data_IF_213678229624
#
_entry.id   IF_213678229624
#
_cell.length_a   1.000
_cell.length_b   1.000
_cell.length_c   1.000
_cell.angle_alpha   90.00
_cell.angle_beta   90.00
_cell.angle_gamma   90.00
#
_symmetry.space_group_name_H-M   'P 1'
#
loop_
_entity.id
_entity.type
_entity.pdbx_description
1 polymer ?
#
# COMPACT_ATOMS: atom_id res chain seq x y z
N UNK A 1 6.82 -3.80 49.48
CA UNK A 1 7.54 -4.26 48.32
C UNK A 1 6.12 -5.10 47.78
N UNK A 2 5.09 -4.71 46.87
CA UNK A 2 4.01 -4.98 46.66
C UNK A 2 3.57 -5.25 45.24
N UNK A 3 3.10 -6.19 44.92
CA UNK A 3 2.21 -6.98 43.24
C UNK A 3 2.94 -6.85 42.86
N UNK A 4 3.59 -8.12 42.40
CA UNK A 4 3.54 -8.78 41.23
C UNK A 4 2.92 -8.06 39.50
N UNK A 5 4.39 -7.92 38.84
CA UNK A 5 4.00 -6.90 37.65
C UNK A 5 3.18 -7.99 36.80
N UNK A 6 2.47 -8.24 36.36
CA UNK A 6 1.55 -9.38 35.38
C UNK A 6 2.47 -8.34 34.27
N UNK A 7 3.16 -10.11 34.02
CA UNK A 7 3.67 -9.67 32.47
C UNK A 7 2.74 -8.68 31.35
N UNK A 8 3.30 -7.56 30.85
CA UNK A 8 1.89 -6.81 29.69
C UNK A 8 1.87 -7.47 28.60
N UNK A 9 1.32 -8.90 28.15
CA UNK A 9 1.37 -9.84 27.05
C UNK A 9 1.01 -9.13 26.01
N UNK A 10 0.35 -8.11 25.69
CA UNK A 10 0.47 -7.23 24.44
C UNK A 10 1.77 -6.98 23.98
N UNK A 11 2.53 -6.59 24.98
CA UNK A 11 3.52 -6.45 24.54
C UNK A 11 4.98 -6.94 24.29
N UNK A 12 4.56 -8.46 24.70
CA UNK A 12 5.36 -9.37 24.09
C UNK A 12 5.24 -9.50 22.45
N UNK A 13 3.96 -9.65 22.26
CA UNK A 13 3.42 -10.05 21.20
C UNK A 13 4.30 -9.35 19.97
N UNK A 14 4.05 -7.56 20.66
CA UNK A 14 4.25 -6.64 19.47
C UNK A 14 6.15 -6.69 19.37
N UNK A 15 6.65 -6.96 20.80
CA UNK A 15 8.23 -7.02 20.87
C UNK A 15 8.31 -8.19 19.59
N UNK A 16 8.07 -9.14 19.92
CA UNK A 16 8.11 -10.42 18.94
C UNK A 16 8.00 -10.42 17.35
N UNK A 17 6.62 -9.38 16.95
CA UNK A 17 6.18 -8.78 15.90
C UNK A 17 7.36 -7.64 15.27
N UNK A 18 7.58 -6.78 15.95
CA UNK A 18 8.21 -5.69 15.45
C UNK A 18 9.95 -5.97 15.86
N UNK A 19 9.95 -6.51 16.66
CA UNK A 19 11.86 -6.89 16.79
C UNK A 19 12.04 -7.85 15.82
N UNK A 20 11.64 -8.69 15.55
CA UNK A 20 11.80 -9.99 14.46
C UNK A 20 11.61 -9.32 13.27
N UNK A 21 10.33 -8.39 13.01
CA UNK A 21 10.63 -8.13 11.39
C UNK A 21 11.56 -6.99 11.12
N UNK A 22 11.85 -6.43 12.54
CA UNK A 22 13.19 -5.23 12.11
C UNK A 22 14.28 -5.93 12.22
N UNK A 23 15.23 -7.60 12.66
CA UNK A 23 15.93 -8.17 12.33
C UNK A 23 15.69 -8.92 11.34
N UNK A 24 14.52 -9.25 10.91
CA UNK A 24 14.59 -9.47 9.18
C UNK A 24 15.12 -8.54 8.49
N UNK A 25 14.29 -7.22 7.90
CA UNK A 25 14.12 -6.01 7.59
C UNK A 25 15.89 -5.66 7.59
N UNK A 26 16.41 -5.77 8.30
CA UNK A 26 18.05 -5.15 8.50
C UNK A 26 18.81 -6.39 8.08
N UNK A 27 18.66 -7.49 8.06
CA UNK A 27 19.54 -8.60 7.12
C UNK A 27 19.02 -8.48 5.75
N UNK A 28 17.69 -8.57 5.48
CA UNK A 28 17.50 -8.19 4.17
C UNK A 28 18.09 -6.41 3.75
N UNK A 29 18.03 -5.61 4.16
CA UNK A 29 19.09 -4.43 3.95
C UNK A 29 20.65 -4.89 2.90
N UNK A 30 20.82 -5.49 4.28
CA UNK A 30 22.69 -5.80 3.88
C UNK A 30 22.36 -6.74 3.09
N UNK A 31 21.85 -7.88 2.96
CA UNK A 31 22.16 -9.10 1.73
C UNK A 31 21.43 -8.07 0.72
N UNK A 32 20.30 -7.70 -0.06
CA UNK A 32 19.90 -6.69 -1.10
C UNK A 32 21.67 -6.14 -1.30
N UNK A 33 22.12 -4.77 -0.31
CA UNK A 33 23.21 -4.52 -0.54
C UNK A 33 24.09 -4.78 -0.97
N UNK A 34 24.83 -5.79 -0.11
CA UNK A 34 25.72 -6.99 -1.28
C UNK A 34 25.09 -7.44 -2.56
N UNK A 35 24.09 -7.91 -2.60
CA UNK A 35 24.04 -8.48 -4.02
C UNK A 35 23.61 -7.14 -5.10
N UNK A 36 23.46 -6.47 -4.70
CA UNK A 36 23.61 -5.24 -5.65
C UNK A 36 25.20 -4.64 -6.10
N UNK A 37 25.75 -4.45 -5.42
CA UNK A 37 27.28 -4.45 -5.15
C UNK A 37 27.85 -5.40 -6.34
N UNK A 38 27.40 -6.54 -6.14
CA UNK A 38 27.87 -8.07 -6.76
C UNK A 38 27.71 -7.90 -8.16
N UNK A 39 26.29 -7.39 -8.11
CA UNK A 39 25.76 -7.27 -9.83
C UNK A 39 26.51 -6.07 -10.56
N UNK A 40 26.98 -5.36 -10.10
CA UNK A 40 27.94 -3.98 -10.77
C UNK A 40 29.10 -4.61 -10.89
N UNK A 41 29.96 -5.31 -10.54
CA UNK A 41 31.28 -5.92 -10.82
C UNK A 41 31.33 -6.12 -12.37
N UNK A 42 32.71 -5.89 -12.61
CA UNK A 42 32.72 -6.15 -14.21
C UNK A 42 32.23 -7.58 -14.64
N UNK A 43 32.19 -8.55 -14.01
CA UNK A 43 31.95 -10.08 -14.64
C UNK A 43 30.53 -10.19 -14.53
N UNK A 44 29.49 -9.90 -14.24
CA UNK A 44 28.26 -9.87 -13.93
C UNK A 44 27.54 -8.54 -14.98
N UNK A 45 27.75 -6.83 -15.04
CA UNK A 45 27.36 -5.83 -15.77
C UNK A 45 25.76 -6.03 -16.08
N UNK A 46 25.31 -6.57 -14.99
CA UNK A 46 23.86 -6.97 -14.59
C UNK A 46 23.29 -5.15 -13.88
N UNK A 47 23.31 -3.82 -14.84
CA UNK A 47 23.29 -2.52 -14.01
C UNK A 47 21.22 -2.48 -13.65
N UNK A 48 20.56 -3.39 -14.76
CA UNK A 48 19.41 -3.56 -14.30
C UNK A 48 18.96 -4.42 -12.59
N UNK A 49 19.58 -5.06 -12.71
CA UNK A 49 19.32 -6.14 -11.73
C UNK A 49 19.69 -5.15 -9.95
N UNK A 50 21.20 -4.65 -10.42
CA UNK A 50 21.74 -4.44 -9.68
C UNK A 50 20.76 -3.35 -9.05
N UNK A 51 19.98 -2.38 -10.01
CA UNK A 51 18.90 -1.29 -9.59
C UNK A 51 17.97 -2.00 -8.73
N UNK A 52 17.22 -2.50 -9.27
CA UNK A 52 15.94 -3.72 -8.42
C UNK A 52 16.62 -3.87 -6.73
N UNK A 53 17.93 -4.44 -6.88
CA UNK A 53 18.20 -5.05 -5.63
C UNK A 53 18.61 -3.70 -4.64
N UNK A 54 18.91 -2.49 -5.19
CA UNK A 54 18.99 -1.50 -4.52
C UNK A 54 17.90 -0.83 -3.93
N UNK A 55 17.27 -0.86 -4.63
CA UNK A 55 15.67 -1.05 -4.32
C UNK A 55 14.99 -1.30 -3.22
N UNK A 56 15.38 -2.78 -3.18
CA UNK A 56 15.19 -3.62 -1.97
C UNK A 56 15.33 -3.41 -1.19
N UNK A 57 17.01 -2.95 -1.16
CA UNK A 57 17.90 -2.51 -0.28
C UNK A 57 17.26 -1.52 1.05
N UNK A 58 16.97 -0.58 -0.23
CA UNK A 58 16.25 0.73 0.77
C UNK A 58 15.05 0.44 1.02
N UNK A 59 14.24 -0.38 0.87
CA UNK A 59 13.11 -0.29 1.11
C UNK A 59 12.91 -1.09 2.59
N UNK A 60 13.59 -1.87 2.45
CA UNK A 60 13.94 -2.92 3.93
C UNK A 60 14.44 -2.27 4.49
N UNK A 61 15.53 -0.92 4.41
CA UNK A 61 16.17 -0.38 5.26
C UNK A 61 15.12 0.71 5.85
N UNK A 62 14.18 1.19 5.60
CA UNK A 62 13.23 1.89 5.72
C UNK A 62 12.35 1.36 6.68
N UNK A 63 11.95 0.06 6.30
CA UNK A 63 11.07 -1.19 7.36
C UNK A 63 11.72 -1.14 8.53
N UNK A 64 13.00 -1.39 8.74
CA UNK A 64 13.89 -1.88 9.56
C UNK A 64 13.68 -0.61 10.84
N UNK A 65 13.93 0.69 10.37
CA UNK A 65 13.95 2.24 10.84
C UNK A 65 12.61 2.57 11.44
N UNK A 66 11.37 2.15 10.63
CA UNK A 66 10.22 2.14 11.33
C UNK A 66 9.79 1.35 12.35
N UNK A 67 10.28 0.17 12.52
CA UNK A 67 9.86 -0.61 13.70
C UNK A 67 10.81 -0.80 14.56
N UNK A 68 12.03 0.32 14.65
CA UNK A 68 12.83 0.81 15.98
C UNK A 68 11.90 0.86 17.03
N UNK A 69 10.87 1.99 16.87
CA UNK A 69 10.22 2.88 17.95
C UNK A 69 9.18 1.86 18.49
N UNK A 70 8.66 1.29 18.03
CA UNK A 70 7.28 -0.07 18.35
C UNK A 70 8.37 -1.13 19.34
N UNK A 71 9.46 -1.80 18.75
CA UNK A 71 10.04 -2.36 19.63
C UNK A 71 10.88 -1.71 20.94
N UNK A 72 11.37 -1.15 20.50
CA UNK A 72 12.04 -0.16 21.91
C UNK A 72 10.73 0.11 22.76
N UNK A 73 10.27 0.75 22.54
CA UNK A 73 8.29 0.92 23.65
C UNK A 73 8.21 -0.44 24.52
N UNK A 74 7.98 -0.81 23.10
CA UNK A 74 7.59 -2.67 23.66
C UNK A 74 8.62 -3.42 24.77
N UNK A 75 9.91 -2.98 24.85
CA UNK A 75 11.20 -3.25 25.31
C UNK A 75 11.02 -2.51 26.63
N UNK A 76 10.79 -0.92 26.54
CA UNK A 76 10.97 0.02 27.80
C UNK A 76 9.88 -0.50 28.72
N UNK A 77 8.54 -1.06 27.97
CA UNK A 77 7.07 -1.76 28.91
C UNK A 77 7.56 -2.44 29.69
N UNK A 78 8.06 -4.11 29.13
CA UNK A 78 8.68 -5.18 29.31
C UNK A 78 9.94 -5.23 31.08
N UNK A 79 10.63 -4.11 30.75
CA UNK A 79 11.70 -3.77 31.52
C UNK A 79 10.66 -2.75 32.66
N UNK A 80 9.62 -3.22 32.82
CA UNK A 80 8.82 -2.03 33.87
C UNK A 80 9.19 -0.66 33.76
N UNK A 81 9.87 -0.04 33.01
CA UNK A 81 9.95 1.54 33.31
C UNK A 81 8.99 2.03 32.58
N UNK A 82 8.37 3.86 32.94
CA UNK A 82 7.42 3.91 32.35
C UNK A 82 7.59 4.73 30.95
N UNK A 83 6.87 4.28 30.24
CA UNK A 83 6.45 4.37 28.47
C UNK A 83 6.61 6.05 27.97
N UNK A 84 8.04 6.54 27.59
CA UNK A 84 7.81 7.38 26.89
C UNK A 84 6.45 7.94 25.81
N UNK A 85 6.04 9.19 26.03
CA UNK A 85 4.99 9.62 25.39
C UNK A 85 5.89 10.36 24.16
N UNK A 86 6.03 10.32 22.78
CA UNK A 86 6.71 10.85 22.18
C UNK A 86 5.44 11.45 20.81
N UNK A 87 5.69 13.22 21.40
CA UNK A 87 4.81 14.20 20.81
C UNK A 87 5.54 15.38 20.26
N UNK A 88 6.20 15.20 19.21
CA UNK A 88 6.62 15.62 18.53
C UNK A 88 6.00 17.25 18.17
N UNK A 89 5.81 18.30 18.72
CA UNK A 89 4.67 19.60 18.21
C UNK A 89 4.96 20.16 17.16
N UNK A 90 5.98 20.06 16.26
CA UNK A 90 6.17 20.58 15.38
C UNK A 90 6.08 20.15 13.77
N UNK A 91 6.11 18.51 14.38
CA UNK A 91 6.29 17.80 13.27
C UNK A 91 5.18 18.03 12.35
N UNK A 92 3.83 18.52 11.96
CA UNK A 92 2.67 18.88 11.46
C UNK A 92 3.00 20.11 11.19
N UNK A 93 3.96 20.95 11.57
CA UNK A 93 3.81 22.15 10.58
C UNK A 93 5.14 21.85 9.97
N UNK A 94 6.37 21.13 9.94
CA UNK A 94 7.41 20.67 9.16
C UNK A 94 7.29 19.71 8.21
N UNK A 95 5.89 19.16 8.32
CA UNK A 95 6.00 18.04 7.20
C UNK A 95 4.97 19.13 6.41
N UNK A 96 4.22 20.03 7.02
CA UNK A 96 3.48 21.05 5.36
C UNK A 96 4.38 21.63 4.86
N UNK A 97 5.59 22.31 5.67
CA UNK A 97 6.53 22.75 4.63
C UNK A 97 7.03 22.12 3.80
N UNK A 98 7.58 20.46 4.48
CA UNK A 98 8.27 19.87 3.72
C UNK A 98 7.35 19.25 1.96
N UNK A 99 6.25 18.81 2.40
CA UNK A 99 5.49 18.61 1.27
C UNK A 99 5.44 19.35 -0.01
N UNK A 100 6.19 20.79 0.48
CA UNK A 100 6.51 21.82 -0.95
C UNK A 100 7.59 21.34 -1.64
N UNK A 101 8.62 20.44 -0.89
CA UNK A 101 9.63 20.10 -2.15
C UNK A 101 8.87 18.75 -2.79
N UNK A 102 7.81 18.32 -2.84
CA UNK A 102 7.79 17.01 -3.77
C UNK A 102 7.95 17.55 -5.17
N UNK A 103 7.32 18.48 -5.81
CA UNK A 103 7.42 18.76 -7.32
C UNK A 103 9.16 18.79 -7.65
N UNK A 104 9.74 19.62 -6.83
CA UNK A 104 11.58 19.34 -6.79
C UNK A 104 11.81 17.71 -6.69
N UNK A 105 11.57 16.71 -6.15
CA UNK A 105 12.12 16.00 -5.67
C UNK A 105 11.44 14.63 -6.96
N UNK A 106 10.45 15.24 -7.70
CA UNK A 106 9.94 14.17 -8.75
C UNK A 106 10.94 14.86 -9.88
N UNK A 107 11.05 16.34 -10.09
CA UNK A 107 11.69 16.60 -10.84
C UNK A 107 13.35 16.28 -11.30
N UNK A 108 13.84 16.27 -9.67
CA UNK A 108 15.27 15.63 -9.41
C UNK A 108 15.15 13.68 -9.86
N UNK A 109 14.29 13.47 -9.28
CA UNK A 109 14.04 12.03 -9.87
C UNK A 109 13.91 11.89 -10.98
N UNK A 110 13.13 12.18 -12.30
CA UNK A 110 13.04 12.88 -13.62
C UNK A 110 14.59 12.95 -14.08
N UNK A 111 15.47 13.97 -13.78
CA UNK A 111 16.52 14.48 -14.33
C UNK A 111 17.60 12.86 -13.83
N UNK A 112 17.50 12.51 -12.31
CA UNK A 112 18.52 11.33 -12.33
C UNK A 112 17.76 10.18 -13.58
N UNK A 113 16.88 9.89 -13.13
CA UNK A 113 15.98 8.60 -14.15
C UNK A 113 16.98 8.03 -15.55
N UNK A 114 17.73 9.39 -16.19
CA UNK A 114 18.05 9.23 -17.16
C UNK A 114 19.53 8.95 -17.64
N UNK A 115 19.74 8.63 -16.03
CA UNK A 115 21.68 8.07 -15.88
C UNK A 115 21.61 6.68 -15.38
N UNK A 116 21.94 5.84 -15.95
CA UNK A 116 22.21 4.58 -15.01
C UNK A 116 22.76 4.76 -13.92
N UNK A 117 24.03 5.19 -13.80
CA UNK A 117 24.84 4.97 -12.52
C UNK A 117 23.99 5.82 -11.33
N UNK A 118 23.46 7.10 -11.42
CA UNK A 118 22.57 8.36 -10.47
C UNK A 118 21.30 7.53 -10.11
N UNK A 119 20.60 6.59 -11.10
CA UNK A 119 19.35 6.10 -11.01
C UNK A 119 19.35 4.74 -10.05
N UNK A 120 20.46 3.86 -9.77
CA UNK A 120 20.73 3.33 -9.34
C UNK A 120 21.09 3.28 -7.88
N UNK A 121 21.53 4.71 -7.13
CA UNK A 121 21.82 5.09 -5.88
C UNK A 121 20.75 6.31 -5.61
N UNK A 122 20.20 7.28 -6.33
CA UNK A 122 19.47 8.40 -5.96
C UNK A 122 18.08 7.97 -6.15
N UNK A 123 17.69 7.56 -7.43
CA UNK A 123 16.20 7.40 -7.42
C UNK A 123 15.73 6.74 -6.19
N UNK A 124 15.97 5.40 -5.67
CA UNK A 124 15.81 4.66 -4.88
C UNK A 124 15.20 5.85 -2.99
N UNK A 125 15.87 6.52 -3.00
CA UNK A 125 16.15 7.91 -2.37
C UNK A 125 15.22 8.89 -2.52
N UNK A 126 14.81 9.14 -3.94
CA UNK A 126 14.39 10.16 -4.01
C UNK A 126 12.37 9.70 -3.94
N UNK A 127 12.45 8.48 -4.44
CA UNK A 127 11.33 7.40 -4.26
C UNK A 127 11.11 7.18 -2.79
N UNK A 128 11.58 6.71 -1.80
CA UNK A 128 11.11 6.83 -0.69
C UNK A 128 10.83 7.88 -0.11
N UNK A 129 11.76 9.08 -0.51
CA UNK A 129 11.03 10.74 0.22
C UNK A 129 10.39 10.90 -0.36
N UNK A 130 9.78 10.82 -1.39
CA UNK A 130 8.51 11.50 -2.07
C UNK A 130 7.04 10.55 -1.25
N UNK A 131 7.09 9.21 -1.85
CA UNK A 131 6.58 8.23 -0.81
C UNK A 131 6.29 8.79 0.61
N UNK A 132 7.06 8.64 1.64
CA UNK A 132 7.41 8.91 2.97
C UNK A 132 6.48 10.07 3.44
N UNK A 133 6.89 11.33 2.81
CA UNK A 133 6.77 12.46 3.06
C UNK A 133 5.15 13.17 2.51
N UNK A 134 5.01 12.00 1.19
CA UNK A 134 3.65 12.67 1.07
C UNK A 134 2.12 11.71 2.20
N UNK A 135 2.89 10.74 2.44
CA UNK A 135 1.81 9.47 3.37
C UNK A 135 2.25 10.43 4.74
N UNK A 136 2.81 11.27 5.45
CA UNK A 136 3.27 11.73 6.64
C UNK A 136 2.55 12.80 6.57
N UNK A 137 2.14 14.34 5.57
CA UNK A 137 1.77 15.01 5.08
C UNK A 137 -0.23 14.55 5.28
N UNK A 138 -0.61 13.46 4.54
CA UNK A 138 -1.53 13.13 4.19
C UNK A 138 -2.25 12.98 5.91
N UNK A 139 -1.28 11.43 6.52
CA UNK A 139 -1.62 11.38 7.89
C UNK A 139 -1.48 12.51 9.22
N UNK A 140 -0.87 13.48 8.83
CA UNK A 140 -0.59 14.93 9.83
C UNK A 140 -1.81 15.94 9.59
N UNK A 141 -2.19 16.15 8.41
CA UNK A 141 -3.40 16.40 8.05
C UNK A 141 -4.48 16.08 8.50
N UNK A 142 -4.92 15.13 8.23
CA UNK A 142 -6.09 14.53 8.52
C UNK A 142 -6.28 14.08 9.93
N UNK A 143 -5.05 13.87 10.91
CA UNK A 143 -5.30 13.86 12.22
C UNK A 143 -5.42 15.43 13.00
N UNK A 144 -4.77 16.16 12.57
CA UNK A 144 -4.67 17.39 13.00
C UNK A 144 -5.29 17.74 13.96
N UNK A 145 -5.23 18.19 15.30
CA UNK A 145 -5.66 18.70 16.52
C UNK A 145 -7.30 17.24 17.23
N UNK A 146 -6.87 16.06 16.47
CA UNK A 146 -7.68 15.12 17.07
C UNK A 146 -6.32 14.42 18.11
N UNK A 147 -6.42 14.17 19.17
CA UNK A 147 -5.87 13.90 20.36
C UNK A 147 -5.07 12.30 20.14
N UNK A 148 -4.30 12.39 19.52
CA UNK A 148 -4.13 11.47 19.40
C UNK A 148 -3.71 10.14 20.55
N UNK A 149 -3.49 8.71 20.56
CA UNK A 149 -3.68 7.61 21.24
C UNK A 149 -2.05 7.74 21.40
N UNK A 150 -1.57 6.71 22.82
CA UNK A 150 -0.68 6.69 23.01
C UNK A 150 0.53 6.37 22.41
N UNK A 151 1.56 6.93 22.28
CA UNK A 151 2.67 6.53 21.34
C UNK A 151 2.83 5.07 21.30
N UNK A 152 2.71 4.21 21.95
CA UNK A 152 2.84 2.65 22.06
C UNK A 152 1.73 2.10 21.10
N UNK A 153 0.23 2.64 21.10
CA UNK A 153 -0.57 2.17 20.49
C UNK A 153 -0.22 2.51 18.97
N UNK A 154 -0.12 4.21 18.39
CA UNK A 154 0.61 4.51 17.34
C UNK A 154 1.28 3.45 16.97
N UNK A 155 2.35 3.19 17.35
CA UNK A 155 3.42 2.60 16.45
C UNK A 155 3.24 1.06 16.44
N UNK A 156 2.48 0.45 17.84
CA UNK A 156 2.21 -1.05 17.61
C UNK A 156 1.05 -0.94 16.47
N UNK A 157 0.35 -0.21 16.03
CA UNK A 157 -0.66 -0.44 14.91
C UNK A 157 0.30 -0.33 13.54
N UNK A 158 1.33 0.43 13.73
CA UNK A 158 1.97 0.48 12.52
C UNK A 158 2.58 -0.27 12.19
N UNK A 159 3.45 -1.02 13.58
CA UNK A 159 4.73 -2.13 13.27
C UNK A 159 3.48 -3.19 13.36
N UNK A 160 2.33 -3.70 13.62
CA UNK A 160 1.49 -4.68 13.30
C UNK A 160 0.65 -4.47 11.90
N UNK A 161 0.99 -3.61 11.08
CA UNK A 161 0.30 -3.23 9.93
C UNK A 161 1.57 -3.83 8.78
N UNK A 162 2.69 -3.09 8.99
CA UNK A 162 3.78 -3.99 8.32
C UNK A 162 4.39 -5.21 8.08
N UNK A 163 4.13 -5.94 9.85
CA UNK A 163 4.75 -7.52 9.91
C UNK A 163 3.73 -8.26 9.92
N UNK A 164 2.18 -7.90 9.92
CA UNK A 164 1.22 -9.10 9.76
C UNK A 164 0.18 -8.75 8.81
N UNK A 165 -0.33 -7.52 9.02
CA UNK A 165 -1.33 -7.16 8.34
C UNK A 165 -1.05 -7.09 6.19
N UNK A 166 0.56 -6.62 5.90
CA UNK A 166 0.37 -6.99 5.07
C UNK A 166 0.68 -8.29 4.40
N UNK A 167 1.51 -9.12 4.97
CA UNK A 167 2.19 -10.64 4.71
C UNK A 167 0.86 -10.95 4.60
N UNK A 168 -0.36 -10.86 5.43
CA UNK A 168 -1.56 -11.67 5.46
C UNK A 168 -2.50 -11.31 4.27
N UNK A 169 -2.57 -9.73 3.63
CA UNK A 169 -3.37 -9.97 2.91
C UNK A 169 -2.69 -10.29 1.43
N UNK A 170 -1.31 -10.31 0.77
CA UNK A 170 -0.84 -10.80 -0.40
C UNK A 170 -1.09 -12.47 0.06
N UNK A 171 -1.36 -12.67 1.42
CA UNK A 171 -1.04 -14.26 1.71
C UNK A 171 -3.08 -14.66 1.10
N UNK A 172 -3.76 -13.83 1.44
CA UNK A 172 -4.97 -14.06 0.97
C UNK A 172 -5.68 -13.62 -0.45
N UNK A 173 -4.92 -12.57 -1.07
CA UNK A 173 -4.70 -12.18 -2.63
C UNK A 173 -4.38 -13.55 -3.43
N UNK A 174 -2.92 -14.21 -2.71
CA UNK A 174 -2.54 -14.93 -3.37
C UNK A 174 -3.34 -16.11 -3.39
N UNK A 175 -3.86 -16.83 -2.45
CA UNK A 175 -5.08 -17.78 -2.24
C UNK A 175 -6.14 -17.69 -3.27
N UNK A 176 -6.72 -16.58 -3.04
CA UNK A 176 -7.62 -16.02 -4.01
C UNK A 176 -7.69 -16.18 -5.35
N UNK A 177 -6.19 -15.36 -5.98
CA UNK A 177 -5.80 -15.81 -7.27
C UNK A 177 -5.93 -16.64 -7.49
N UNK A 178 -4.92 -18.12 -6.73
CA UNK A 178 -4.94 -19.42 -7.12
C UNK A 178 -6.13 -19.86 -6.89
N UNK A 179 -6.95 -19.97 -5.92
CA UNK A 179 -8.58 -20.52 -6.44
C UNK A 179 -9.03 -20.22 -7.20
N UNK A 180 -9.18 -18.76 -7.63
CA UNK A 180 -9.86 -18.44 -9.03
C UNK A 180 -9.52 -19.15 -10.46
N UNK A 181 -7.91 -19.04 -10.33
CA UNK A 181 -7.25 -19.87 -11.76
C UNK A 181 -7.57 -21.52 -11.96
N UNK A 182 -7.39 -22.02 -10.44
CA UNK A 182 -7.82 -23.47 -10.26
C UNK A 182 -9.20 -23.82 -11.15
N UNK A 183 -10.45 -22.92 -10.02
CA UNK A 183 -11.88 -23.08 -10.72
C UNK A 183 -11.62 -22.79 -12.21
N UNK A 184 -11.08 -21.89 -12.63
CA UNK A 184 -11.05 -21.53 -14.50
C UNK A 184 -10.23 -22.87 -15.09
N UNK A 185 -9.52 -23.14 -14.71
CA UNK A 185 -8.63 -24.77 -15.07
C UNK A 185 -9.80 -25.55 -15.10
N UNK A 186 -10.59 -26.33 -13.96
CA UNK A 186 -11.03 -26.88 -13.69
C UNK A 186 -12.71 -27.26 -14.66
N UNK A 187 -12.91 -25.88 -14.80
CA UNK A 187 -14.03 -25.88 -15.46
C UNK A 187 -13.91 -25.91 -17.04
N UNK A 188 -12.73 -25.22 -17.31
CA UNK A 188 -12.32 -25.52 -18.90
C UNK A 188 -11.57 -26.69 -19.13
N UNK A 189 -11.45 -27.49 -18.30
CA UNK A 189 -11.00 -29.00 -18.77
C UNK A 189 -12.23 -29.57 -18.99
N UNK A 190 -13.02 -29.69 -18.46
CA UNK A 190 -14.46 -30.43 -19.02
C UNK A 190 -15.19 -29.51 -19.72
N UNK A 191 -15.30 -28.12 -19.88
CA UNK A 191 -15.85 -27.29 -21.42
C UNK A 191 -15.65 -27.25 -22.28
N UNK A 192 -14.02 -27.28 -22.60
CA UNK A 192 -13.16 -26.57 -23.81
C UNK A 192 -12.01 -27.27 -23.71
N UNK A 193 -11.52 -27.96 -23.54
CA UNK A 193 -10.48 -28.83 -23.68
C UNK A 193 -9.06 -28.08 -24.81
N UNK A 194 -9.62 -27.90 -25.56
CA UNK A 194 -9.02 -26.53 -26.83
C UNK A 194 -7.97 -25.58 -25.95
N UNK A 195 -9.30 -24.68 -25.48
CA UNK A 195 -8.94 -23.46 -24.83
C UNK A 195 -7.84 -23.86 -23.78
N UNK A 196 -7.71 -24.66 -23.10
CA UNK A 196 -6.75 -25.82 -22.01
C UNK A 196 -5.56 -25.29 -22.36
N UNK A 197 -5.20 -26.21 -23.86
CA UNK A 197 -4.15 -26.13 -24.65
C UNK A 197 -3.73 -25.13 -25.46
N UNK A 198 -4.35 -23.82 -25.53
CA UNK A 198 -4.04 -22.69 -25.99
C UNK A 198 -3.41 -21.65 -24.55
N UNK A 199 -4.31 -22.20 -23.71
CA UNK A 199 -3.32 -21.55 -22.50
C UNK A 199 -2.21 -22.06 -21.75
N UNK A 200 -2.01 -23.23 -21.71
CA UNK A 200 -0.64 -24.20 -22.11
C UNK A 200 0.44 -23.62 -22.83
N UNK A 201 -0.24 -23.65 -23.89
CA UNK A 201 0.84 -23.12 -24.66
C UNK A 201 1.27 -21.54 -24.60
N UNK A 202 0.47 -20.68 -24.22
CA UNK A 202 0.14 -19.39 -23.91
C UNK A 202 1.48 -19.18 -22.53
N UNK A 203 1.48 -20.05 -21.90
CA UNK A 203 2.47 -20.41 -20.39
C UNK A 203 3.54 -20.37 -20.82
N UNK A 204 3.59 -21.37 -21.43
CA UNK A 204 4.83 -21.99 -22.25
C UNK A 204 5.90 -20.63 -23.09
N UNK A 205 5.08 -20.01 -23.53
CA UNK A 205 6.01 -18.73 -24.25
C UNK A 205 5.96 -18.01 -23.54
N UNK A 206 5.55 -17.50 -22.42
CA UNK A 206 5.65 -16.82 -21.23
C UNK A 206 6.71 -16.82 -20.30
N UNK A 207 6.94 -18.03 -20.25
CA UNK A 207 7.97 -18.84 -19.53
C UNK A 207 9.37 -18.82 -20.37
N UNK A 208 9.17 -18.62 -21.72
CA UNK A 208 10.26 -18.57 -22.88
C UNK A 208 10.58 -17.37 -23.15
N UNK A 209 9.88 -16.01 -22.53
CA UNK A 209 9.87 -15.29 -23.14
C UNK A 209 11.41 -14.39 -22.41
N UNK A 210 11.83 -14.83 -21.73
CA UNK A 210 13.02 -13.83 -20.75
C UNK A 210 12.44 -12.75 -20.01
N UNK A 211 10.88 -12.75 -20.07
CA UNK A 211 10.28 -11.27 -19.43
C UNK A 211 10.58 -10.08 -20.42
N UNK A 212 10.84 -9.98 -21.88
CA UNK A 212 10.65 -9.45 -22.77
C UNK A 212 9.31 -8.91 -23.06
N UNK A 213 9.16 -7.46 -22.84
CA UNK A 213 8.11 -6.73 -22.96
C UNK A 213 7.21 -6.67 -24.02
N UNK A 214 7.90 -6.61 -25.08
CA UNK A 214 7.17 -7.41 -26.77
C UNK A 214 6.38 -8.35 -27.01
N UNK A 215 7.37 -9.48 -26.24
CA UNK A 215 7.11 -10.85 -26.36
C UNK A 215 5.99 -11.13 -25.67
N UNK A 216 6.25 -10.39 -24.33
CA UNK A 216 4.67 -11.09 -23.03
C UNK A 216 3.35 -9.89 -23.91
N UNK A 217 3.69 -8.95 -24.43
CA UNK A 217 2.18 -7.79 -25.32
C UNK A 217 1.75 -8.94 -26.11
N UNK A 218 2.61 -9.54 -26.68
CA UNK A 218 2.58 -10.31 -28.39
C UNK A 218 1.67 -11.24 -27.72
N UNK A 219 2.08 -12.09 -26.75
CA UNK A 219 1.50 -13.42 -25.90
C UNK A 219 0.08 -13.04 -25.51
N UNK A 220 0.02 -11.97 -25.11
CA UNK A 220 -1.16 -11.34 -24.42
C UNK A 220 -2.03 -10.62 -24.91
N UNK A 221 -1.95 -10.22 -26.33
CA UNK A 221 -2.70 -9.41 -27.02
C UNK A 221 -4.03 -10.66 -27.58
N UNK A 222 -4.15 -11.41 -27.55
CA UNK A 222 -5.38 -12.19 -28.17
C UNK A 222 -6.37 -11.98 -27.36
N UNK A 223 -5.81 -11.87 -25.77
CA UNK A 223 -7.15 -11.90 -24.56
C UNK A 223 -7.74 -10.64 -24.38
N UNK A 224 -6.99 -9.20 -24.98
CA UNK A 224 -7.70 -8.34 -25.13
C UNK A 224 -8.46 -7.77 -25.73
N UNK A 225 -8.85 -9.04 -27.04
CA UNK A 225 -10.04 -9.10 -27.81
C UNK A 225 -11.23 -10.08 -27.64
N UNK A 226 -10.89 -10.43 -26.25
CA UNK A 226 -12.16 -11.06 -25.35
C UNK A 226 -12.91 -10.15 -24.27
N UNK A 227 -13.98 -9.88 -24.40
CA UNK A 227 -14.91 -8.52 -23.43
C UNK A 227 -14.57 -9.51 -22.11
N UNK A 228 -15.10 -10.49 -21.84
CA UNK A 228 -15.31 -11.15 -20.72
C UNK A 228 -14.04 -11.43 -20.19
N UNK A 229 -12.67 -11.78 -20.74
CA UNK A 229 -11.45 -11.36 -19.72
C UNK A 229 -11.56 -10.33 -18.96
N UNK A 230 -11.69 -9.38 -20.20
CA UNK A 230 -11.41 -7.38 -19.86
C UNK A 230 -12.17 -7.52 -18.47
N UNK A 231 -13.51 -8.29 -18.66
CA UNK A 231 -14.70 -7.87 -17.27
C UNK A 231 -14.49 -8.74 -16.82
N UNK A 232 -14.08 -9.95 -16.59
CA UNK A 232 -13.75 -10.66 -15.50
C UNK A 232 -12.17 -10.26 -14.75
N UNK A 233 -11.12 -9.54 -16.14
CA UNK A 233 -9.80 -8.97 -15.08
C UNK A 233 -10.14 -7.84 -14.23
N UNK A 234 -11.30 -6.95 -15.32
CA UNK A 234 -11.27 -5.79 -13.81
C UNK A 234 -12.15 -6.30 -12.54
N UNK A 235 -12.93 -7.19 -13.10
CA UNK A 235 -13.84 -7.53 -11.52
C UNK A 235 -13.55 -8.04 -10.73
N UNK A 236 -11.85 -8.96 -11.09
CA UNK A 236 -11.09 -9.58 -10.08
C UNK A 236 -10.40 -8.17 -9.37
N UNK A 237 -9.30 -7.54 -9.98
CA UNK A 237 -8.41 -6.49 -9.63
C UNK A 237 -9.12 -4.77 -9.17
N UNK A 238 -10.22 -4.74 -9.40
CA UNK A 238 -10.83 -3.49 -9.52
C UNK A 238 -12.26 -3.88 -8.27
N UNK A 239 -12.54 -4.97 -8.25
CA UNK A 239 -13.65 -5.82 -7.65
C UNK A 239 -13.08 -6.61 -6.01
N UNK A 240 -12.67 -7.94 -6.34
CA UNK A 240 -13.02 -8.64 -5.54
C UNK A 240 -11.68 -8.71 -4.78
N UNK A 241 -10.16 -8.10 -5.57
CA UNK A 241 -9.19 -7.65 -4.48
C UNK A 241 -9.48 -6.48 -3.38
N UNK A 242 -9.99 -5.19 -3.87
CA UNK A 242 -10.23 -3.81 -3.27
C UNK A 242 -10.78 -4.84 -2.08
N UNK A 243 -12.30 -5.41 -2.14
CA UNK A 243 -12.89 -5.68 -1.08
C UNK A 243 -12.43 -6.62 -0.02
N UNK A 244 -11.39 -7.30 -0.24
CA UNK A 244 -10.22 -8.55 0.34
C UNK A 244 -9.53 -7.39 0.79
N UNK A 245 -9.14 -6.55 0.61
CA UNK A 245 -7.79 -5.61 0.95
C UNK A 245 -8.56 -4.18 2.32
N UNK A 246 -9.90 -4.06 1.37
CA UNK A 246 -10.60 -2.64 2.65
C UNK A 246 -11.01 -3.78 3.97
N UNK A 247 -11.27 -5.15 4.00
CA UNK A 247 -11.45 -5.99 5.03
C UNK A 247 -10.51 -6.45 5.61
N UNK A 248 -9.02 -6.40 5.22
CA UNK A 248 -7.55 -6.99 5.79
C UNK A 248 -7.03 -5.57 6.88
N UNK A 249 -7.09 -4.33 6.19
CA UNK A 249 -6.32 -3.26 6.14
C UNK A 249 -6.48 -2.80 7.51
N UNK A 250 -7.62 -2.55 8.45
CA UNK A 250 -8.03 -2.38 9.79
C UNK A 250 -7.41 -3.55 10.95
N UNK A 251 -6.29 -4.77 10.11
CA UNK A 251 -6.52 -5.69 11.43
C UNK A 251 -5.46 -5.50 11.92
N UNK A 252 -4.73 -4.81 12.59
CA UNK A 252 -4.02 -3.80 13.92
C UNK A 252 -5.44 -3.65 14.67
N UNK A 253 -6.24 -3.01 14.20
CA UNK A 253 -7.31 -2.45 15.19
C UNK A 253 -8.69 -3.55 15.62
N UNK A 254 -8.40 -4.58 15.27
CA UNK A 254 -9.33 -5.42 15.71
C UNK A 254 -8.49 -6.04 16.95
N UNK A 255 -7.09 -6.10 17.06
CA UNK A 255 -6.50 -6.45 18.24
C UNK A 255 -6.62 -5.65 19.36
N UNK A 256 -7.44 -3.93 19.15
CA UNK A 256 -8.10 -3.36 20.08
C UNK A 256 -9.49 -3.30 20.39
N UNK A 257 -10.15 -3.69 19.76
CA UNK A 257 -11.61 -4.39 19.65
C UNK A 257 -12.06 -4.13 21.58
N UNK A 258 -11.31 -4.64 22.52
CA UNK A 258 -11.85 -4.62 23.70
C UNK A 258 -11.81 -3.24 24.51
N UNK A 259 -10.52 -2.42 23.99
CA UNK A 259 -10.66 -1.08 24.49
C UNK A 259 -11.65 0.20 24.16
N UNK A 260 -12.33 -0.14 23.79
CA UNK A 260 -13.88 1.03 23.31
C UNK A 260 -13.43 2.27 22.60
N UNK A 261 -12.47 1.88 21.20
CA UNK A 261 -12.29 3.10 20.60
C UNK A 261 -12.83 4.35 20.44
N UNK A 262 -12.35 5.36 20.90
CA UNK A 262 -13.42 6.52 20.62
C UNK A 262 -13.34 6.26 19.02
N UNK A 263 -14.45 7.09 18.64
CA UNK A 263 -14.43 7.58 17.09
C UNK A 263 -13.47 8.14 16.71
N UNK A 264 -12.69 9.17 16.74
CA UNK A 264 -11.88 9.88 16.93
C UNK A 264 -10.28 9.06 16.60
N UNK A 265 -9.86 8.08 17.33
CA UNK A 265 -8.85 6.99 17.67
C UNK A 265 -9.26 5.86 16.54
N UNK A 266 -10.83 5.83 16.18
CA UNK A 266 -10.58 4.77 15.15
C UNK A 266 -10.33 5.16 14.20
N UNK A 267 -10.48 6.67 14.03
CA UNK A 267 -10.07 7.13 12.28
C UNK A 267 -8.55 7.60 12.22
N UNK A 268 -8.17 7.86 13.26
CA UNK A 268 -6.67 8.06 13.29
C UNK A 268 -5.94 6.37 13.47
N UNK A 269 -6.23 5.69 14.01
CA UNK A 269 -6.01 4.34 14.11
C UNK A 269 -5.76 3.82 12.40
N UNK A 270 -7.50 3.62 11.87
CA UNK A 270 -7.24 3.58 10.74
C UNK A 270 -6.71 3.93 9.82
N UNK A 271 -6.54 5.19 9.45
CA UNK A 271 -5.27 6.12 9.09
C UNK A 271 -4.00 5.77 9.07
N UNK A 272 -2.79 5.19 10.35
CA UNK A 272 -2.61 4.59 10.86
C UNK A 272 -2.03 3.43 9.61
N UNK A 273 -2.57 2.47 9.66
CA UNK A 273 -2.56 0.89 9.05
C UNK A 273 -3.14 1.04 7.45
N UNK A 274 -3.54 2.44 7.09
CA UNK A 274 -3.62 2.63 5.44
C UNK A 274 -2.50 2.96 4.91
N UNK A 275 -1.81 4.11 6.32
CA UNK A 275 -0.21 4.57 5.80
C UNK A 275 0.86 3.50 5.64
N UNK A 276 0.67 2.56 6.35
CA UNK A 276 1.28 1.24 6.01
C UNK A 276 1.23 0.42 4.97
N UNK A 277 -0.30 0.17 4.84
CA UNK A 277 -0.19 -0.56 3.49
C UNK A 277 -0.11 0.00 2.74
N UNK A 278 -0.35 1.61 2.18
CA UNK A 278 0.36 2.53 1.26
C UNK A 278 1.67 2.32 0.71
N UNK A 279 2.67 2.34 2.01
CA UNK A 279 4.28 2.47 2.28
C UNK A 279 4.72 1.36 1.23
N UNK A 280 4.25 -0.01 2.13
CA UNK A 280 4.39 -1.16 1.77
C UNK A 280 4.04 -1.57 0.04
N UNK A 281 2.52 -1.20 -0.17
CA UNK A 281 2.44 -1.33 -1.86
C UNK A 281 3.12 -0.58 -2.64
N UNK A 282 2.99 0.83 -2.56
CA UNK A 282 4.52 1.73 -2.90
C UNK A 282 5.74 1.40 -3.03
N UNK A 283 6.23 0.59 -2.20
CA UNK A 283 7.48 0.49 -1.86
C UNK A 283 8.24 -1.03 -2.90
N UNK A 284 6.71 -1.75 -3.05
CA UNK A 284 6.23 -2.86 -4.06
C UNK A 284 6.72 -2.57 -5.24
N UNK A 285 5.64 -1.72 -5.91
CA UNK A 285 5.77 -1.24 -7.01
C UNK A 285 6.21 -0.42 -7.43
N UNK A 286 7.42 0.07 -6.63
CA UNK A 286 8.93 0.76 -7.14
C UNK A 286 10.26 -0.01 -7.33
N UNK A 287 9.87 -1.53 -7.21
CA UNK A 287 11.23 -2.08 -7.28
C UNK A 287 11.62 -2.28 -8.80
N UNK A 288 10.80 -2.76 -9.73
CA UNK A 288 11.36 -3.11 -10.97
C UNK A 288 10.70 -1.78 -12.07
N UNK A 289 11.70 -0.83 -12.08
CA UNK A 289 10.78 0.24 -12.92
C UNK A 289 11.79 0.47 -14.21
N UNK A 290 11.41 0.77 -15.53
CA UNK A 290 11.78 1.48 -16.65
C UNK A 290 11.88 2.80 -16.17
N UNK A 291 12.67 3.39 -16.53
CA UNK A 291 12.87 5.06 -16.31
C UNK A 291 11.75 5.83 -16.67
N UNK A 292 11.49 5.51 -18.06
CA UNK A 292 10.37 6.23 -18.79
C UNK A 292 8.89 6.45 -18.08
N UNK A 293 8.20 5.39 -17.47
CA UNK A 293 7.20 5.82 -16.57
C UNK A 293 7.26 5.84 -15.55
N UNK A 294 8.62 6.55 -14.65
CA UNK A 294 8.52 6.46 -12.85
C UNK A 294 7.85 7.64 -12.65
N UNK A 295 7.94 8.77 -13.98
CA UNK A 295 7.13 10.00 -13.13
C UNK A 295 5.35 9.67 -12.86
N UNK A 296 4.95 8.93 -13.63
CA UNK A 296 3.69 8.92 -13.43
C UNK A 296 2.87 7.70 -13.03
N UNK A 297 4.14 6.90 -12.22
CA UNK A 297 3.76 5.55 -11.12
C UNK A 297 3.99 6.46 -9.79
N UNK A 298 4.76 7.31 -9.65
CA UNK A 298 5.23 7.96 -8.44
C UNK A 298 3.92 8.59 -7.80
N UNK A 299 3.13 9.65 -8.91
CA UNK A 299 1.89 10.23 -8.90
C UNK A 299 1.36 9.36 -8.97
N UNK A 300 1.12 8.49 -9.17
CA UNK A 300 0.01 7.19 -9.27
C UNK A 300 0.14 6.64 -7.70
N UNK A 301 1.31 6.55 -7.14
CA UNK A 301 1.53 5.81 -5.91
C UNK A 301 1.04 7.01 -5.30
N UNK A 302 1.68 8.46 -5.06
CA UNK A 302 0.71 9.38 -4.39
C UNK A 302 -0.56 9.28 -3.95
N UNK A 303 -1.27 8.99 -5.31
CA UNK A 303 -2.96 9.74 -5.20
C UNK A 303 -3.02 7.54 -4.62
N UNK A 304 -2.40 6.74 -4.63
CA UNK A 304 -2.94 5.14 -4.00
C UNK A 304 -3.23 5.41 -2.77
N UNK A 305 -1.67 6.03 -2.07
CA UNK A 305 -1.56 6.38 -0.74
C UNK A 305 -3.07 7.48 -0.32
N UNK A 306 -3.40 8.30 -0.71
CA UNK A 306 -4.22 9.25 -0.23
C UNK A 306 -5.45 8.49 0.00
N UNK A 307 -5.94 7.32 -1.32
CA UNK A 307 -7.10 6.60 -1.04
C UNK A 307 -6.64 5.69 0.12
N UNK A 308 -5.89 5.03 0.20
CA UNK A 308 -5.69 3.60 1.36
C UNK A 308 -5.66 4.47 2.63
N UNK A 309 -5.14 5.95 3.12
CA UNK A 309 -5.15 6.52 4.30
C UNK A 309 -6.59 6.86 4.72
N UNK A 310 -7.45 7.27 3.59
CA UNK A 310 -8.96 7.52 3.47
C UNK A 310 -9.91 6.88 3.80
N UNK A 311 -9.63 5.21 2.79
CA UNK A 311 -10.61 4.43 3.50
C UNK A 311 -10.41 3.56 4.58
N UNK A 312 -9.20 3.43 4.51
CA UNK A 312 -8.89 2.44 5.92
C UNK A 312 -8.93 3.56 7.40
N UNK A 313 -8.89 4.64 7.15
CA UNK A 313 -9.60 5.90 8.45
C UNK A 313 -11.05 5.84 8.04
N UNK A 314 -11.53 5.73 7.72
CA UNK A 314 -13.42 5.71 7.49
C UNK A 314 -13.73 4.53 8.09
N UNK A 315 -13.60 3.32 7.88
CA UNK A 315 -13.25 1.82 7.97
C UNK A 315 -12.85 1.98 9.48
N UNK A 316 -11.64 2.54 9.89
CA UNK A 316 -11.66 2.24 11.55
C UNK A 316 -12.40 3.37 12.00
N UNK A 317 -12.97 4.34 11.64
CA UNK A 317 -14.27 5.17 12.02
C UNK A 317 -15.27 4.19 12.65
N UNK A 318 -15.45 3.47 11.35
CA UNK A 318 -16.89 3.02 11.45
C UNK A 318 -16.63 1.48 12.42
N UNK A 319 -15.53 0.77 12.79
CA UNK A 319 -15.08 -0.11 13.79
C UNK A 319 -15.12 0.75 15.22
N UNK A 320 -14.75 2.10 14.84
CA UNK A 320 -15.21 2.56 16.85
C UNK A 320 -16.17 2.99 17.17
N UNK A 321 -17.36 2.97 16.02
CA UNK A 321 -18.47 3.28 16.31
C UNK A 321 -19.43 2.17 16.54
N UNK A 322 -19.06 0.87 15.53
CA UNK A 322 -19.56 -0.46 16.09
C UNK A 322 -19.11 -0.82 17.34
N UNK A 323 -17.96 -0.69 17.93
CA UNK A 323 -17.60 -1.14 19.58
C UNK A 323 -17.77 -0.31 20.31
N UNK A 324 -17.79 0.97 20.17
CA UNK A 324 -18.10 1.52 21.59
C UNK A 324 -19.77 2.31 21.18
N UNK A 325 -20.42 2.29 20.42
CA UNK A 325 -21.81 3.00 20.44
C UNK A 325 -22.64 1.82 19.89
N UNK A 326 -21.99 0.39 19.68
CA UNK A 326 -23.22 -0.77 18.85
C UNK A 326 -23.57 -0.01 17.65
N UNK A 327 -23.13 0.17 16.72
CA UNK A 327 -24.09 1.36 15.27
C UNK A 327 -23.29 0.44 14.17
N UNK A 328 -22.96 -0.79 14.09
CA UNK A 328 -23.04 -1.46 13.13
C UNK A 328 -23.28 -0.91 11.75
N UNK A 329 -24.40 -0.11 11.44
CA UNK A 329 -24.47 0.31 10.35
C UNK A 329 -23.66 1.41 10.02
N UNK A 330 -23.02 1.92 10.59
CA UNK A 330 -22.17 3.08 10.51
C UNK A 330 -20.59 2.35 10.00
N UNK A 331 -20.38 0.97 10.50
CA UNK A 331 -19.37 0.11 9.91
C UNK A 331 -19.78 -0.42 8.79
N UNK A 332 -20.99 -0.68 8.18
CA UNK A 332 -21.31 -1.43 6.70
C UNK A 332 -21.11 -0.33 6.18
N UNK A 333 -21.99 0.86 6.22
CA UNK A 333 -21.56 2.15 5.63
C UNK A 333 -20.08 2.46 5.43
N UNK A 334 -19.50 2.85 5.79
CA UNK A 334 -17.78 3.05 6.16
C UNK A 334 -17.08 1.96 5.01
N UNK A 335 -17.21 1.00 5.13
CA UNK A 335 -16.95 -0.19 4.56
C UNK A 335 -17.44 -0.12 2.80
N UNK A 336 -18.60 0.06 2.77
CA UNK A 336 -19.04 -0.52 1.23
C UNK A 336 -18.49 0.93 0.83
N UNK A 337 -18.19 1.91 1.31
CA UNK A 337 -17.91 3.37 0.81
C UNK A 337 -16.49 3.12 0.59
N UNK A 338 -15.58 2.75 1.40
CA UNK A 338 -13.99 2.32 1.26
C UNK A 338 -13.91 1.41 0.32
N UNK A 339 -14.84 0.58 0.08
CA UNK A 339 -14.71 -0.58 -1.22
C UNK A 339 -14.98 0.11 -2.68
N UNK A 340 -16.13 0.93 -2.43
CA UNK A 340 -16.26 1.75 -3.56
C UNK A 340 -15.63 3.01 -4.13
N UNK A 341 -14.83 3.52 -3.29
CA UNK A 341 -13.63 4.57 -3.95
C UNK A 341 -12.67 4.04 -4.10
N UNK A 342 -12.42 2.47 -2.90
CA UNK A 342 -11.36 1.84 -3.88
C UNK A 342 -11.46 0.96 -5.11
N UNK A 343 -12.13 0.31 -5.32
CA UNK A 343 -13.11 0.02 -6.63
C UNK A 343 -12.95 0.60 -7.87
N UNK A 344 -13.16 2.32 -7.47
CA UNK A 344 -13.59 3.03 -8.14
C UNK A 344 -11.87 3.79 -8.87
N UNK A 345 -11.00 4.16 -7.48
CA UNK A 345 -9.66 4.27 -8.15
C UNK A 345 -9.01 2.99 -8.87
N UNK A 346 -9.51 2.02 -8.43
CA UNK A 346 -8.45 0.84 -9.60
C UNK A 346 -9.19 0.92 -10.89
N UNK A 347 -10.79 0.92 -10.89
CA UNK A 347 -10.99 0.58 -12.18
C UNK A 347 -10.43 2.24 -13.28
N UNK A 348 -10.36 3.14 -12.53
CA UNK A 348 -10.24 4.48 -13.54
C UNK A 348 -8.61 4.34 -13.64
N UNK A 349 -7.83 3.54 -12.91
CA UNK A 349 -6.08 3.66 -12.70
C UNK A 349 -5.94 2.38 -13.88
N UNK A 350 -6.86 1.36 -13.93
CA UNK A 350 -6.25 0.40 -15.01
C UNK A 350 -6.67 0.66 -16.31
N UNK A 351 -7.87 1.74 -16.49
CA UNK A 351 -8.49 2.24 -17.64
C UNK A 351 -7.09 3.06 -18.14
N UNK A 352 -6.27 3.75 -17.36
CA UNK A 352 -5.43 4.76 -17.96
C UNK A 352 -4.14 4.09 -18.50
N UNK A 353 -3.43 3.06 -17.81
CA UNK A 353 -2.88 1.76 -18.29
C UNK A 353 -3.33 1.11 -19.93
N UNK A 354 -4.54 0.75 -19.94
CA UNK A 354 -5.19 0.23 -21.08
C UNK A 354 -5.23 0.74 -21.86
N UNK A 355 -4.91 2.48 -21.89
CA UNK A 355 -4.11 3.28 -23.02
C UNK A 355 -3.29 2.40 -24.02
N UNK A 356 -2.18 1.89 -23.26
CA UNK A 356 -1.31 1.32 -24.28
C UNK A 356 -1.82 0.24 -24.99
N UNK A 357 -2.79 -0.37 -24.41
CA UNK A 357 -3.54 -1.82 -25.32
C UNK A 357 -4.39 -1.71 -25.90
N UNK A 358 -5.23 -0.55 -25.96
CA UNK A 358 -6.30 -0.42 -26.62
C UNK A 358 -5.78 -0.02 -27.99
N UNK A 359 -4.57 0.44 -28.10
CA UNK A 359 -3.88 0.46 -29.99
C UNK A 359 -4.03 -1.09 -30.14
N UNK A 360 -4.23 -2.02 -29.50
CA UNK A 360 -4.65 -3.13 -30.23
C UNK A 360 -5.43 -4.05 -30.34
N UNK A 361 -6.69 -3.48 -29.79
CA UNK A 361 -7.99 -3.96 -29.49
C UNK A 361 -8.93 -3.06 -29.81
N UNK A 362 -9.64 -3.34 -31.33
CA UNK A 362 -10.91 -2.36 -31.47
C UNK A 362 -11.62 -2.42 -30.57
N UNK A 363 -11.71 -3.49 -30.16
CA UNK A 363 -13.00 -3.64 -28.96
C UNK A 363 -12.74 -2.71 -27.58
N UNK A 364 -11.88 -2.62 -27.08
CA UNK A 364 -11.30 -1.50 -26.14
C UNK A 364 -11.60 -0.49 -26.51
N UNK A 365 -10.91 0.48 -27.58
CA UNK A 365 -11.70 1.51 -28.19
C UNK A 365 -12.50 1.92 -28.08
N UNK A 366 -14.32 1.30 -28.74
CA UNK A 366 -15.25 1.45 -29.55
C UNK A 366 -15.77 1.32 -28.01
N UNK A 367 -15.50 0.02 -26.96
CA UNK A 367 -16.21 0.30 -25.17
C UNK A 367 -15.76 1.37 -24.10
N UNK A 368 -14.33 1.55 -24.76
CA UNK A 368 -13.88 2.37 -22.89
C UNK A 368 -13.11 3.38 -23.61
N UNK A 369 -12.98 4.30 -24.92
CA UNK A 369 -12.45 5.42 -25.36
C UNK A 369 -12.49 6.34 -24.75
N UNK A 370 -13.77 6.63 -24.19
CA UNK A 370 -14.41 8.27 -23.33
C UNK A 370 -13.68 7.74 -22.00
N UNK A 371 -14.03 6.75 -21.63
CA UNK A 371 -13.68 6.37 -19.92
C UNK A 371 -11.92 6.46 -19.95
N UNK A 372 -11.40 5.89 -21.11
CA UNK A 372 -10.15 6.33 -20.80
C UNK A 372 -9.41 7.49 -20.80
N UNK A 373 -9.87 8.13 -22.05
CA UNK A 373 -9.84 9.62 -22.48
C UNK A 373 -9.91 10.25 -20.99
N UNK A 374 -11.28 10.13 -20.35
CA UNK A 374 -11.54 11.34 -18.97
C UNK A 374 -10.77 10.57 -17.42
N UNK A 375 -9.99 8.99 -17.81
CA UNK A 375 -9.54 8.76 -16.21
C UNK A 375 -8.47 9.59 -15.46
N UNK A 376 -7.32 10.07 -16.53
CA UNK A 376 -6.50 10.77 -15.49
C UNK A 376 -7.37 12.34 -15.05
N UNK A 377 -8.65 12.68 -15.14
CA UNK A 377 -9.41 13.54 -14.85
C UNK A 377 -9.90 13.14 -13.51
N UNK A 378 -10.86 12.04 -13.79
CA UNK A 378 -11.77 11.44 -13.19
C UNK A 378 -10.49 11.10 -11.42
N UNK A 379 -9.46 10.14 -12.02
CA UNK A 379 -8.68 10.50 -10.77
C UNK A 379 -8.14 11.32 -9.89
N UNK A 380 -7.87 12.41 -10.66
CA UNK A 380 -8.03 13.92 -9.69
C UNK A 380 -8.95 14.25 -9.01
N UNK A 381 -9.97 14.49 -9.77
CA UNK A 381 -10.77 14.84 -8.67
C UNK A 381 -11.54 13.96 -7.68
N UNK A 382 -11.26 12.67 -7.74
CA UNK A 382 -11.13 11.38 -6.84
C UNK A 382 -10.42 11.58 -6.11
N UNK A 383 -9.41 12.07 -6.08
CA UNK A 383 -7.89 12.18 -4.87
C UNK A 383 -8.78 14.01 -4.27
N UNK A 384 -8.94 14.87 -5.11
CA UNK A 384 -9.11 16.08 -4.45
C UNK A 384 -10.71 15.64 -3.54
N UNK A 385 -11.99 15.14 -3.57
CA UNK A 385 -12.80 14.37 -3.23
C UNK A 385 -12.29 13.72 -2.13
N UNK A 386 -11.27 12.90 -2.28
CA UNK A 386 -10.48 12.14 -0.57
C UNK A 386 -9.88 12.95 0.30
N UNK A 387 -8.98 14.32 -0.17
CA UNK A 387 -8.74 14.99 0.60
C UNK A 387 -9.82 15.93 1.26
N UNK A 388 -10.33 15.85 0.37
CA UNK A 388 -11.61 16.93 1.07
C UNK A 388 -12.73 16.51 2.17
N UNK A 389 -13.28 14.92 1.61
CA UNK A 389 -13.53 14.00 2.74
C UNK A 389 -12.79 13.81 3.77
N UNK A 390 -11.35 13.51 3.87
CA UNK A 390 -10.12 13.73 5.26
C UNK A 390 -11.02 14.77 5.65
N UNK A 391 -10.31 16.16 5.21
CA UNK A 391 -10.69 17.47 6.64
C UNK A 391 -11.87 17.50 6.95
N UNK A 392 -12.88 16.90 6.86
CA UNK A 392 -14.18 17.04 6.45
C UNK A 392 -14.41 16.36 8.20
N UNK A 393 -13.84 14.88 8.19
CA UNK A 393 -14.03 13.76 8.68
C UNK A 393 -13.16 14.09 9.88
N UNK A 394 -12.25 15.15 10.03
CA UNK A 394 -11.25 15.49 11.07
C UNK A 394 -12.03 16.99 11.70
N UNK A 395 -12.58 17.74 10.79
CA UNK A 395 -13.63 18.84 11.60
C UNK A 395 -14.84 18.32 12.53
N UNK A 396 -15.37 17.18 12.01
CA UNK A 396 -16.99 16.66 12.35
C UNK A 396 -16.37 16.28 13.51
N UNK A 397 -15.36 15.01 13.63
CA UNK A 397 -14.77 14.99 15.21
C UNK A 397 -14.61 15.57 15.95
N UNK A 398 -13.70 16.57 15.63
CA UNK A 398 -13.18 17.20 16.38
C UNK A 398 -14.49 18.55 17.18
N UNK A 399 -15.30 18.39 16.61
CA UNK A 399 -16.65 19.21 17.22
C UNK A 399 -17.78 18.17 17.38
N UNK A 400 -17.43 16.92 17.30
CA UNK A 400 -18.53 15.90 17.94
C UNK A 400 -18.78 15.83 19.84
N UNK A 401 -19.10 15.20 20.04
CA UNK A 401 -19.17 14.95 21.74
C UNK A 401 -17.90 13.97 22.67
N UNK A 402 -17.69 14.59 23.46
CA UNK A 402 -16.04 14.38 24.21
C UNK A 402 -15.12 15.05 23.66
N UNK A 403 -15.34 16.59 23.29
CA UNK A 403 -14.62 17.40 22.65
C UNK A 403 -14.03 18.17 24.14
N UNK A 404 -13.81 17.50 25.55
CA UNK A 404 -13.51 19.07 26.68
C UNK A 404 -12.50 17.29 27.21
#
# INVERSE_FOLDING_TARGET
>A
MNSTSKTHIPSIGILLLSGGGAFLAFTSTAGFFLAGILNCLPISQNFSQAQSLFNLAWAAGLIFLLLLPSTSLAAIRLLGKPVPEIHIRWIGRAVNIAVLAVPLLIGLGYLVSGHSILAMVLLPVFQIAIVTLTLLWMLETGRKNLLPGSSQREWGLLSFSITATMPLAILFELLLIAGIVFTVLIYLSVTSPLMLDQLSTMANRLMSSDMDREAILRVLRPFFNNPLLIYAFIAVTAGIIPLLEEFLKPLALWCLSAKHLSPREGFVGGMICGVAFALLESLGALVDLDSSAWVFLIIGRIGTGLLHITTSGLVGWGLARAWSEGKYLSLVGAYLAAFGFHSLWNTTALMTGFRELAQFSPLMIERFDSFIEASPFILVMLAGFMVLMTIKANRILRSGPGSR
#
